data_IF_316091914573
#
_entry.id   IF_316091914573
#
_cell.length_a   1.000
_cell.length_b   1.000
_cell.length_c   1.000
_cell.angle_alpha   90.00
_cell.angle_beta   90.00
_cell.angle_gamma   90.00
#
_symmetry.space_group_name_H-M   'P 1'
#
loop_
_entity.id
_entity.type
_entity.pdbx_description
1 polymer ?
#
# COMPACT_ATOMS: atom_id res chain seq x y z
N UNK A 1 21.96 -26.67 84.33
CA UNK A 1 22.54 -25.74 83.39
C UNK A 1 22.05 -26.79 81.60
N UNK A 2 20.57 -26.56 81.41
CA UNK A 2 20.07 -27.16 80.41
C UNK A 2 19.17 -26.46 79.43
N UNK A 3 20.26 -27.38 78.14
CA UNK A 3 20.32 -26.62 77.22
C UNK A 3 18.74 -26.92 76.52
N UNK A 4 18.38 -26.00 76.11
CA UNK A 4 17.35 -25.18 75.21
C UNK A 4 17.17 -25.65 74.12
N UNK A 5 16.61 -27.16 73.62
CA UNK A 5 16.55 -27.03 72.31
C UNK A 5 15.73 -26.18 71.77
N UNK A 6 16.23 -25.91 70.61
CA UNK A 6 14.78 -24.97 70.14
C UNK A 6 14.70 -25.57 68.57
N UNK A 7 13.31 -25.78 68.65
CA UNK A 7 13.28 -26.69 67.61
C UNK A 7 12.91 -25.70 65.92
N UNK A 8 13.92 -25.74 65.44
CA UNK A 8 14.00 -24.60 64.14
C UNK A 8 13.04 -25.56 62.88
N UNK A 9 11.69 -25.77 63.29
CA UNK A 9 10.95 -25.90 62.29
C UNK A 9 8.77 -25.63 62.49
N UNK A 10 9.01 -24.51 62.31
CA UNK A 10 7.70 -23.65 62.13
C UNK A 10 7.64 -22.36 61.68
N UNK A 11 8.40 -21.68 60.35
CA UNK A 11 7.81 -20.94 59.24
C UNK A 11 7.64 -21.48 58.26
N UNK A 12 6.05 -21.35 58.10
CA UNK A 12 5.35 -21.32 57.02
C UNK A 12 5.68 -20.65 55.89
N UNK A 13 6.81 -20.40 54.72
CA UNK A 13 7.19 -19.79 53.46
C UNK A 13 6.47 -20.82 52.73
N UNK A 14 5.12 -20.08 52.08
CA UNK A 14 4.86 -20.68 50.90
C UNK A 14 5.35 -21.32 49.56
N UNK A 15 5.59 -22.34 49.46
CA UNK A 15 6.81 -22.98 48.55
C UNK A 15 6.48 -22.09 47.40
N UNK A 16 6.91 -21.00 47.19
CA UNK A 16 6.99 -20.09 46.17
C UNK A 16 7.33 -20.65 44.64
N UNK A 17 8.53 -21.74 44.90
CA UNK A 17 9.04 -22.56 44.10
C UNK A 17 8.15 -23.54 42.87
N UNK A 18 7.17 -24.06 43.97
CA UNK A 18 6.19 -24.68 43.40
C UNK A 18 5.29 -24.35 42.30
N UNK A 19 5.16 -22.99 42.48
CA UNK A 19 3.97 -22.34 41.53
C UNK A 19 4.78 -21.64 40.25
N UNK A 20 6.21 -21.65 40.41
CA UNK A 20 6.96 -21.52 39.41
C UNK A 20 7.72 -22.41 38.56
N UNK A 21 7.37 -23.63 39.16
CA UNK A 21 7.94 -24.90 38.49
C UNK A 21 6.74 -25.47 37.32
N UNK A 22 5.86 -25.28 38.27
CA UNK A 22 4.96 -25.81 37.41
C UNK A 22 4.54 -25.20 35.81
N UNK A 23 4.39 -24.16 34.96
CA UNK A 23 4.32 -23.93 33.84
C UNK A 23 5.24 -24.26 33.00
N UNK A 24 6.69 -23.83 33.51
CA UNK A 24 8.09 -24.84 33.16
C UNK A 24 7.55 -26.37 33.29
N UNK A 25 7.50 -27.00 33.90
CA UNK A 25 7.01 -28.33 33.55
C UNK A 25 6.15 -28.80 32.82
N UNK A 26 5.41 -28.04 32.58
CA UNK A 26 3.97 -28.48 31.60
C UNK A 26 3.95 -27.82 29.87
N UNK A 27 4.89 -26.60 29.90
CA UNK A 27 5.50 -26.15 28.75
C UNK A 27 6.49 -27.71 28.19
N UNK A 28 7.65 -28.23 29.21
CA UNK A 28 8.39 -29.21 29.11
C UNK A 28 7.99 -30.56 28.63
N UNK A 29 6.32 -30.60 29.22
CA UNK A 29 5.62 -32.01 28.74
C UNK A 29 4.84 -32.19 27.45
N UNK A 30 4.22 -30.61 27.11
CA UNK A 30 3.68 -30.63 26.17
C UNK A 30 4.76 -30.49 25.06
N UNK A 31 5.64 -29.70 24.65
CA UNK A 31 7.09 -30.07 23.91
C UNK A 31 7.09 -31.31 23.83
N UNK A 32 7.61 -32.31 24.91
CA UNK A 32 7.77 -33.81 24.36
C UNK A 32 6.70 -34.31 24.24
N UNK A 33 5.93 -34.24 24.10
CA UNK A 33 4.65 -34.94 23.70
C UNK A 33 4.34 -35.04 22.25
N UNK A 34 4.42 -33.55 21.82
CA UNK A 34 4.83 -33.14 20.62
C UNK A 34 5.60 -33.71 19.62
N UNK A 35 6.94 -34.10 20.36
CA UNK A 35 8.43 -34.69 20.01
C UNK A 35 7.87 -35.90 19.62
N UNK A 36 6.91 -36.67 20.75
CA UNK A 36 7.18 -38.14 20.56
C UNK A 36 5.68 -38.64 19.72
N UNK A 37 4.78 -37.89 19.31
CA UNK A 37 4.14 -37.72 18.34
C UNK A 37 4.42 -37.67 16.60
N UNK A 38 5.02 -36.27 16.94
CA UNK A 38 5.65 -36.39 15.29
C UNK A 38 7.06 -36.52 14.98
N UNK A 39 7.75 -36.74 16.46
CA UNK A 39 9.35 -36.87 16.03
C UNK A 39 9.80 -35.51 16.06
N UNK A 40 11.23 -35.60 16.32
CA UNK A 40 12.02 -34.55 16.47
C UNK A 40 12.79 -33.62 15.11
N UNK A 41 12.48 -34.34 14.17
CA UNK A 41 12.99 -34.44 12.65
C UNK A 41 11.36 -33.71 12.31
N UNK A 42 10.25 -33.61 12.56
CA UNK A 42 9.52 -33.26 11.72
C UNK A 42 9.17 -31.53 11.85
N UNK A 43 9.24 -30.89 12.98
CA UNK A 43 9.11 -29.78 13.27
C UNK A 43 9.91 -29.08 12.54
N UNK A 44 11.27 -29.33 12.06
CA UNK A 44 12.46 -28.47 11.47
C UNK A 44 11.88 -28.83 9.71
N UNK A 45 11.66 -30.04 9.30
CA UNK A 45 10.82 -29.78 8.73
C UNK A 45 9.63 -29.08 7.77
N UNK A 46 8.38 -28.99 8.62
CA UNK A 46 7.20 -28.23 8.65
C UNK A 46 8.15 -26.97 8.34
N UNK A 47 8.84 -26.55 9.62
CA UNK A 47 9.22 -25.53 9.27
C UNK A 47 9.76 -24.70 7.99
N UNK A 48 10.68 -25.30 7.82
CA UNK A 48 10.78 -25.66 6.67
C UNK A 48 10.29 -25.38 5.09
N UNK A 49 9.35 -25.99 4.96
CA UNK A 49 8.23 -26.01 4.75
C UNK A 49 7.10 -25.05 4.23
N UNK A 50 6.46 -24.28 5.37
CA UNK A 50 6.21 -22.72 6.10
C UNK A 50 7.19 -21.81 5.60
N UNK A 51 8.45 -21.75 5.97
CA UNK A 51 9.18 -20.70 5.07
C UNK A 51 9.33 -20.44 3.75
N UNK A 52 9.54 -21.41 3.39
CA UNK A 52 9.40 -21.69 1.95
C UNK A 52 8.13 -21.05 1.01
N UNK A 53 6.95 -21.81 1.72
CA UNK A 53 5.61 -21.12 1.24
C UNK A 53 5.69 -20.15 1.89
N UNK A 54 5.87 -19.17 2.34
CA UNK A 54 5.97 -17.67 2.65
C UNK A 54 6.85 -16.81 2.04
N UNK A 55 7.86 -17.55 1.42
CA UNK A 55 8.99 -17.06 0.76
C UNK A 55 8.43 -16.60 -0.37
N UNK A 56 7.84 -17.21 -1.12
CA UNK A 56 7.12 -17.75 -2.42
C UNK A 56 6.20 -16.75 -2.55
N UNK A 57 5.18 -16.79 -1.53
CA UNK A 57 3.70 -15.94 -1.16
C UNK A 57 4.46 -14.17 -1.36
N UNK A 58 5.47 -14.16 -0.70
CA UNK A 58 5.83 -12.90 -0.52
C UNK A 58 6.34 -12.12 -1.81
N UNK A 59 7.38 -12.88 -2.93
CA UNK A 59 7.81 -12.62 -3.97
C UNK A 59 6.49 -12.27 -4.64
N UNK A 60 5.48 -13.73 -4.64
CA UNK A 60 4.56 -13.63 -5.60
C UNK A 60 3.60 -12.19 -5.63
N UNK A 61 3.14 -11.88 -4.19
CA UNK A 61 2.68 -10.72 -4.07
C UNK A 61 3.78 -9.30 -4.42
N UNK A 62 5.03 -9.10 -4.47
CA UNK A 62 5.39 -8.17 -4.86
C UNK A 62 5.16 -7.84 -6.23
N UNK A 63 5.51 -9.22 -6.94
CA UNK A 63 4.94 -8.77 -8.11
C UNK A 63 3.96 -8.40 -8.80
N UNK A 64 3.13 -9.19 -8.09
CA UNK A 64 1.33 -8.64 -8.54
C UNK A 64 1.25 -7.17 -7.66
N UNK A 65 1.83 -6.54 -7.17
CA UNK A 65 1.86 -4.93 -6.69
C UNK A 65 2.69 -4.55 -7.50
N UNK A 66 4.00 -4.72 -8.19
CA UNK A 66 4.57 -3.90 -9.34
C UNK A 66 3.77 -4.26 -10.67
N UNK A 67 2.99 -5.26 -10.86
CA UNK A 67 2.27 -5.08 -11.94
C UNK A 67 0.95 -4.27 -11.80
N UNK A 68 0.71 -4.64 -10.85
CA UNK A 68 -0.66 -3.43 -10.66
C UNK A 68 -0.02 -2.33 -10.73
N UNK A 69 0.80 -2.04 -10.01
CA UNK A 69 1.20 -0.45 -10.13
C UNK A 69 1.76 0.05 -11.80
N UNK A 70 1.84 -0.82 -12.31
CA UNK A 70 2.77 -0.81 -13.82
C UNK A 70 1.35 -0.14 -14.76
N UNK A 71 0.26 -0.89 -14.89
CA UNK A 71 -0.75 -0.71 -15.49
C UNK A 71 -1.42 0.07 -15.23
N UNK A 72 -1.84 0.49 -13.80
CA UNK A 72 -2.43 1.97 -13.12
C UNK A 72 -1.79 3.27 -13.84
N UNK A 73 -0.34 3.05 -13.84
CA UNK A 73 0.14 4.41 -14.44
C UNK A 73 0.19 4.30 -15.69
N UNK A 74 0.12 2.85 -16.52
CA UNK A 74 -0.27 3.05 -18.00
C UNK A 74 -1.30 3.56 -18.31
N UNK A 75 -2.57 3.08 -18.11
CA UNK A 75 -3.71 3.37 -17.99
C UNK A 75 -4.02 5.15 -17.44
N UNK A 76 -3.17 5.66 -16.43
CA UNK A 76 -3.27 7.20 -15.96
C UNK A 76 -2.47 7.75 -17.28
N UNK A 77 -1.35 7.52 -17.94
CA UNK A 77 -0.95 8.06 -18.87
C UNK A 77 -1.84 8.36 -20.08
N UNK A 78 -2.13 7.19 -20.39
CA UNK A 78 -2.98 7.08 -21.49
C UNK A 78 -4.41 7.84 -21.08
N UNK A 79 -4.81 8.00 -20.47
CA UNK A 79 -6.02 8.68 -19.87
C UNK A 79 -5.83 10.17 -20.16
N UNK A 80 -5.17 9.77 -20.01
CA UNK A 80 -3.88 12.01 -19.77
C UNK A 80 -3.65 12.02 -20.50
N UNK A 81 -3.49 11.57 -21.68
CA UNK A 81 -2.90 11.73 -23.60
C UNK A 81 -4.23 12.33 -23.86
N UNK A 82 -5.36 11.05 -24.03
CA UNK A 82 -6.61 11.10 -24.41
C UNK A 82 -7.13 12.34 -23.89
N UNK A 83 -7.39 12.90 -22.69
CA UNK A 83 -7.96 13.85 -22.44
C UNK A 83 -6.85 15.37 -23.33
N UNK A 84 -5.94 15.10 -22.87
CA UNK A 84 -4.91 16.87 -23.59
C UNK A 84 -5.14 16.48 -25.56
N UNK A 85 -5.58 15.66 -25.61
CA UNK A 85 -5.93 15.19 -27.36
C UNK A 85 -7.57 16.05 -27.35
N UNK A 86 -8.78 15.14 -26.51
CA UNK A 86 -10.00 15.88 -26.64
C UNK A 86 -9.99 17.69 -26.49
N UNK A 87 -8.92 17.98 -25.02
CA UNK A 87 -9.00 19.78 -25.28
C UNK A 87 -8.30 20.13 -26.15
N UNK A 88 -7.48 20.06 -26.66
CA UNK A 88 -6.59 20.47 -28.19
C UNK A 88 -7.66 20.56 -29.19
N UNK A 89 -8.71 19.38 -28.96
CA UNK A 89 -10.04 19.03 -30.07
C UNK A 89 -10.67 20.22 -30.24
N UNK A 90 -11.10 20.45 -29.22
CA UNK A 90 -11.81 21.25 -28.91
C UNK A 90 -11.35 22.99 -28.39
N UNK A 91 -10.45 22.86 -28.86
CA UNK A 91 -9.53 24.06 -28.85
C UNK A 91 -9.46 24.54 -30.59
N UNK A 92 -9.74 23.76 -31.30
CA UNK A 92 -9.41 23.25 -32.69
C UNK A 92 -7.82 23.39 -32.98
N UNK A 93 -7.36 22.60 -32.53
CA UNK A 93 -5.61 22.47 -32.65
C UNK A 93 -5.69 21.03 -33.44
N UNK A 94 -5.18 20.63 -33.88
CA UNK A 94 -4.57 19.19 -34.41
C UNK A 94 -3.62 18.45 -33.84
N UNK A 95 -4.72 17.25 -33.25
CA UNK A 95 -3.58 16.37 -32.21
C UNK A 95 -2.55 15.93 -33.48
N UNK A 96 -3.24 15.47 -34.45
CA UNK A 96 -2.41 13.84 -35.02
C UNK A 96 -0.93 14.44 -34.98
N UNK A 97 -0.06 13.51 -35.11
CA UNK A 97 1.25 13.43 -35.21
C UNK A 97 2.06 14.81 -34.74
N UNK A 98 1.42 15.06 -33.17
CA UNK A 98 1.95 16.18 -32.34
C UNK A 98 2.66 15.26 -31.17
N UNK A 99 3.66 15.85 -30.33
CA UNK A 99 3.55 15.26 -29.26
C UNK A 99 3.12 15.76 -28.21
N UNK A 100 3.06 15.27 -26.23
CA UNK A 100 2.16 15.65 -25.92
C UNK A 100 2.77 16.87 -25.48
N UNK A 101 4.04 17.22 -24.91
CA UNK A 101 4.62 18.38 -24.91
C UNK A 101 4.06 19.63 -25.75
N UNK A 102 4.25 19.32 -27.58
CA UNK A 102 3.94 20.00 -27.88
C UNK A 102 2.41 20.62 -27.67
N UNK A 103 1.44 19.71 -27.87
CA UNK A 103 -0.20 19.86 -27.23
C UNK A 103 -0.44 20.67 -26.12
N UNK A 104 0.31 20.47 -25.44
CA UNK A 104 0.53 20.85 -23.56
C UNK A 104 0.80 22.38 -23.96
N UNK A 105 1.79 22.66 -24.60
CA UNK A 105 1.94 24.31 -25.41
C UNK A 105 1.15 25.14 -26.23
N UNK A 106 0.76 24.10 -26.76
CA UNK A 106 -0.30 24.51 -28.33
C UNK A 106 -1.44 25.14 -27.34
N UNK A 107 -2.48 24.13 -26.61
CA UNK A 107 -2.84 24.35 -25.82
C UNK A 107 -3.53 25.61 -24.96
N UNK A 108 -2.07 25.86 -23.87
CA UNK A 108 -1.63 26.20 -22.70
C UNK A 108 -1.95 28.24 -23.41
N UNK A 109 -1.54 27.76 -24.54
CA UNK A 109 -1.34 28.94 -25.67
C UNK A 109 -2.82 29.61 -26.29
N UNK A 110 -3.35 28.89 -26.93
CA UNK A 110 -4.86 29.07 -27.51
C UNK A 110 -6.03 29.08 -26.41
N UNK A 111 -5.61 28.82 -25.30
CA UNK A 111 -6.72 28.97 -24.25
C UNK A 111 -7.09 30.18 -23.82
N UNK A 112 -6.04 31.15 -23.79
CA UNK A 112 -5.90 32.43 -23.64
C UNK A 112 -7.18 33.52 -24.57
N UNK A 113 -7.09 32.78 -25.96
CA UNK A 113 -7.30 33.55 -26.76
C UNK A 113 -9.11 32.95 -27.65
N UNK A 114 -9.36 31.61 -26.75
CA UNK A 114 -10.46 30.83 -27.03
C UNK A 114 -12.02 31.36 -26.89
N UNK A 115 -12.75 31.22 -27.51
CA UNK A 115 -14.04 31.16 -27.35
C UNK A 115 -14.50 30.30 -25.86
N UNK A 116 -15.71 31.15 -24.87
CA UNK A 116 -15.99 31.03 -23.75
C UNK A 116 -16.71 29.46 -23.91
N UNK A 117 -17.03 28.92 -25.03
CA UNK A 117 -17.72 27.76 -25.37
C UNK A 117 -15.87 26.55 -25.56
N UNK A 118 -15.63 27.07 -26.35
CA UNK A 118 -13.90 26.39 -26.22
C UNK A 118 -13.44 25.98 -24.93
N UNK A 119 -13.14 27.19 -23.94
CA UNK A 119 -12.82 26.90 -23.07
C UNK A 119 -13.43 25.94 -22.24
N UNK A 120 -14.54 26.03 -22.33
CA UNK A 120 -15.66 25.11 -21.25
C UNK A 120 -15.44 23.33 -21.76
N UNK A 121 -15.52 23.68 -23.08
CA UNK A 121 -15.16 21.95 -23.91
C UNK A 121 -13.99 21.46 -23.74
N UNK A 122 -12.71 22.41 -23.47
CA UNK A 122 -11.60 21.98 -22.66
C UNK A 122 -11.49 21.55 -21.68
N UNK A 123 -11.99 22.12 -20.77
CA UNK A 123 -12.00 22.24 -19.56
C UNK A 123 -12.56 21.14 -19.02
N UNK A 124 -13.91 20.56 -19.41
CA UNK A 124 -14.47 19.63 -19.23
C UNK A 124 -14.13 18.19 -20.22
N UNK A 125 -12.92 17.94 -21.15
CA UNK A 125 -12.49 17.11 -21.50
C UNK A 125 -11.13 16.43 -20.36
N UNK A 126 -10.78 18.29 -19.74
CA UNK A 126 -9.45 17.69 -18.71
C UNK A 126 -10.31 17.04 -17.16
N UNK A 127 -11.17 17.45 -17.40
CA UNK A 127 -11.89 16.48 -16.02
C UNK A 127 -12.14 17.78 -14.97
N UNK A 128 -12.21 19.06 -15.62
CA UNK A 128 -12.51 20.40 -14.79
C UNK A 128 -14.16 20.54 -15.08
N UNK A 129 -14.84 20.12 -14.03
CA UNK A 129 -16.33 20.93 -13.41
C UNK A 129 -16.05 21.91 -13.51
N UNK A 130 -17.23 22.37 -14.08
CA UNK A 130 -17.87 24.07 -14.38
C UNK A 130 -18.69 24.41 -13.04
N UNK A 131 -19.09 23.92 -11.98
CA UNK A 131 -20.58 24.32 -11.66
C UNK A 131 -20.31 25.72 -11.20
N UNK A 132 -20.70 26.70 -11.64
CA UNK A 132 -20.65 27.84 -11.41
C UNK A 132 -19.53 28.98 -11.65
N UNK A 133 -18.46 28.37 -12.20
CA UNK A 133 -17.70 28.96 -12.31
C UNK A 133 -16.92 30.00 -13.81
N UNK A 134 -16.13 30.83 -13.09
CA UNK A 134 -16.06 31.99 -14.16
C UNK A 134 -15.21 31.04 -15.02
N UNK A 135 -15.17 32.01 -16.41
CA UNK A 135 -14.43 30.96 -17.89
C UNK A 135 -12.96 31.29 -17.45
N UNK A 136 -12.30 32.16 -16.55
CA UNK A 136 -11.11 32.92 -16.61
C UNK A 136 -10.63 31.78 -15.24
N UNK A 137 -11.21 31.52 -14.38
CA UNK A 137 -10.87 30.47 -13.54
C UNK A 137 -10.36 28.88 -14.46
N UNK A 138 -11.52 28.52 -15.10
CA UNK A 138 -11.80 27.71 -16.56
C UNK A 138 -9.94 27.55 -16.96
N UNK A 139 -9.73 28.46 -17.45
CA UNK A 139 -8.48 29.10 -18.12
C UNK A 139 -7.14 28.50 -17.10
N UNK A 140 -7.49 28.98 -15.90
CA UNK A 140 -6.18 29.08 -15.37
C UNK A 140 -6.31 27.30 -14.58
N UNK A 141 -7.20 26.49 -14.21
CA UNK A 141 -7.45 24.92 -14.18
C UNK A 141 -6.83 24.35 -15.00
N UNK A 142 -7.26 24.69 -16.43
CA UNK A 142 -7.27 23.93 -17.67
C UNK A 142 -5.15 24.03 -17.48
N UNK A 143 -4.29 25.45 -17.97
CA UNK A 143 -3.11 25.17 -17.87
C UNK A 143 -2.21 24.59 -16.48
N UNK A 144 -3.50 24.88 -15.64
CA UNK A 144 -2.52 24.28 -13.96
C UNK A 144 -2.73 22.72 -14.36
N UNK A 145 -3.93 21.95 -14.89
CA UNK A 145 -3.71 20.41 -15.30
C UNK A 145 -3.07 20.04 -16.29
N UNK A 146 -2.24 20.70 -17.19
CA UNK A 146 -1.33 20.26 -18.21
C UNK A 146 -0.33 20.19 -17.51
N UNK A 147 0.55 21.01 -16.11
CA UNK A 147 1.62 21.33 -15.85
C UNK A 147 1.76 20.00 -14.73
N UNK A 148 0.48 19.54 -14.24
CA UNK A 148 0.64 18.26 -13.17
C UNK A 148 1.12 17.09 -13.55
#
# INVERSE_FOLDING_TARGET
>A
MDGVAIPTTAIGWPDLTAQIVGIELIIVLIIIAILLLFGPQKLPELARGIGRALGEFRRGKMEVERQISTELSEMETRDTRVRVEKAASALGIAAVGRSEMQLKLDIARAIDRASDDQVIGAAQAMGVYSSGSDVQRLKEQVVRALNM
#
